data_IF_164596011221
#
_entry.id   IF_164596011221
#
_cell.length_a   1.000
_cell.length_b   1.000
_cell.length_c   1.000
_cell.angle_alpha   90.00
_cell.angle_beta   90.00
_cell.angle_gamma   90.00
#
_symmetry.space_group_name_H-M   'P 1'
#
loop_
_entity.id
_entity.type
_entity.pdbx_description
1 polymer ?
#
# COMPACT_ATOMS: atom_id res chain seq x y z
N UNK A 1 42.06 46.13 -5.44
CA UNK A 1 41.75 44.92 -5.94
C UNK A 1 42.92 43.63 -5.28
N UNK A 2 42.35 42.73 -4.85
CA UNK A 2 41.22 41.74 -5.15
C UNK A 2 40.89 41.06 -4.08
N UNK A 3 39.37 41.19 -3.89
CA UNK A 3 38.97 40.16 -2.57
C UNK A 3 38.81 38.88 -3.18
N UNK A 4 39.49 37.98 -3.12
CA UNK A 4 39.44 36.22 -2.89
C UNK A 4 38.09 36.13 -2.02
N UNK A 5 36.79 35.85 -3.38
CA UNK A 5 36.09 34.65 -2.91
C UNK A 5 36.31 34.06 -2.03
N UNK A 6 35.51 33.60 -0.67
CA UNK A 6 34.93 32.77 -0.22
C UNK A 6 34.52 32.15 -1.29
N UNK A 7 34.77 30.86 -1.59
CA UNK A 7 34.13 29.65 -2.19
C UNK A 7 33.34 29.45 -1.21
N UNK A 8 32.29 29.62 -1.22
CA UNK A 8 31.26 29.26 -0.28
C UNK A 8 30.85 27.88 -0.86
N UNK A 9 31.42 26.88 -0.78
CA UNK A 9 31.16 25.77 -1.64
C UNK A 9 29.58 25.45 -1.81
N UNK A 10 28.64 25.30 -2.35
CA UNK A 10 27.37 25.15 -2.38
C UNK A 10 26.81 24.08 -1.41
N UNK A 11 25.88 24.54 -0.64
CA UNK A 11 25.22 23.23 0.17
C UNK A 11 25.18 21.81 -0.73
N UNK A 12 25.77 20.73 0.24
CA UNK A 12 25.61 19.76 -0.61
C UNK A 12 24.37 19.31 -0.86
N UNK A 13 24.21 19.28 -2.51
CA UNK A 13 22.70 19.21 -2.90
C UNK A 13 22.49 17.97 -3.19
N UNK A 14 21.70 17.03 -2.48
CA UNK A 14 21.10 15.91 -1.63
C UNK A 14 20.73 15.29 -3.22
N UNK A 15 21.73 14.94 -3.75
CA UNK A 15 20.77 13.38 -4.30
C UNK A 15 20.78 12.32 -4.17
N UNK A 16 19.88 12.27 -4.70
CA UNK A 16 19.20 10.16 -4.46
C UNK A 16 20.06 9.49 -4.93
N UNK A 17 20.63 8.55 -4.20
CA UNK A 17 21.44 7.56 -4.56
C UNK A 17 20.33 6.74 -5.78
N UNK A 18 21.23 5.98 -6.44
CA UNK A 18 20.74 4.80 -7.49
C UNK A 18 19.51 3.90 -6.28
N UNK A 19 20.15 3.69 -5.22
CA UNK A 19 19.50 2.80 -4.26
C UNK A 19 18.17 3.31 -4.02
N UNK A 20 18.43 4.47 -3.66
CA UNK A 20 17.08 4.82 -3.20
C UNK A 20 15.94 5.47 -3.98
N UNK A 21 16.41 5.66 -4.94
CA UNK A 21 15.26 5.37 -6.41
C UNK A 21 14.69 4.50 -6.35
N UNK A 22 15.41 3.37 -6.74
CA UNK A 22 15.04 1.87 -6.58
C UNK A 22 14.27 1.61 -5.83
N UNK A 23 14.30 2.08 -4.22
CA UNK A 23 13.45 1.77 -3.20
C UNK A 23 12.41 2.51 -3.70
N UNK A 24 12.24 4.10 -3.94
CA UNK A 24 10.98 4.56 -4.12
C UNK A 24 10.29 3.78 -5.62
N UNK A 25 10.72 3.62 -6.49
CA UNK A 25 10.36 3.45 -7.97
C UNK A 25 9.39 1.72 -7.08
N UNK A 26 10.05 1.38 -6.43
CA UNK A 26 9.75 -0.32 -6.28
C UNK A 26 8.21 -0.14 -5.29
N UNK A 27 8.54 0.82 -4.48
CA UNK A 27 7.53 1.04 -3.38
C UNK A 27 6.24 1.76 -3.91
N UNK A 28 6.42 2.30 -4.71
CA UNK A 28 4.99 2.58 -5.59
C UNK A 28 4.62 2.24 -6.21
N UNK A 29 5.61 1.18 -7.15
CA UNK A 29 4.76 -0.29 -8.06
C UNK A 29 4.42 -0.69 -6.93
N UNK A 30 4.60 -1.67 -6.26
CA UNK A 30 4.22 -2.62 -5.52
C UNK A 30 2.53 -2.29 -4.59
N UNK A 31 2.39 -1.07 -4.20
CA UNK A 31 1.14 -1.05 -3.67
C UNK A 31 0.16 -0.27 -4.84
N UNK A 32 0.61 0.32 -5.78
CA UNK A 32 -0.25 1.09 -6.97
C UNK A 32 -0.68 -0.95 -7.49
N UNK A 33 0.82 -1.67 -8.18
CA UNK A 33 0.10 -3.12 -8.39
C UNK A 33 -0.97 -3.37 -7.92
N UNK A 34 -0.80 -3.75 -6.45
CA UNK A 34 -2.05 -4.17 -5.39
C UNK A 34 -3.10 -3.09 -5.79
N UNK A 35 -3.49 -1.88 -5.68
CA UNK A 35 -4.64 -1.14 -5.80
C UNK A 35 -5.19 -1.70 -7.58
N UNK A 36 -4.55 -1.73 -8.77
CA UNK A 36 -4.75 -2.54 -9.63
C UNK A 36 -5.84 -4.02 -9.47
N UNK A 37 -5.03 -4.75 -8.77
CA UNK A 37 -4.91 -5.85 -9.06
C UNK A 37 -6.61 -5.85 -8.18
N UNK A 38 -6.48 -5.41 -7.07
CA UNK A 38 -7.79 -5.41 -6.14
C UNK A 38 -9.06 -4.58 -6.63
N UNK A 39 -8.83 -3.85 -7.66
CA UNK A 39 -10.31 -3.40 -8.88
C UNK A 39 -10.03 -4.32 -9.88
N UNK A 40 -9.01 -5.34 -10.45
CA UNK A 40 -8.94 -6.19 -11.11
C UNK A 40 -9.94 -7.26 -10.71
N UNK A 41 -9.79 -7.93 -9.46
CA UNK A 41 -11.09 -9.12 -8.97
C UNK A 41 -12.25 -8.44 -8.61
N UNK A 42 -12.34 -6.97 -7.89
CA UNK A 42 -13.49 -6.56 -7.88
C UNK A 42 -14.63 -6.37 -9.07
N UNK A 43 -13.70 -5.75 -10.65
CA UNK A 43 -15.12 -5.81 -11.84
C UNK A 43 -14.89 -7.63 -11.78
N UNK A 44 -14.23 -8.46 -11.63
CA UNK A 44 -14.49 -9.72 -11.79
C UNK A 44 -15.48 -10.40 -11.27
N UNK A 45 -15.26 -10.14 -10.13
CA UNK A 45 -16.62 -10.37 -9.28
C UNK A 45 -17.63 -9.97 -9.14
N UNK A 46 -18.16 -8.80 -9.44
CA UNK A 46 -19.64 -7.92 -10.09
C UNK A 46 -19.82 -8.02 -11.15
N UNK A 47 -18.89 -8.03 -12.27
CA UNK A 47 -19.57 -7.94 -13.72
C UNK A 47 -18.97 -9.15 -14.85
N UNK A 48 -17.93 -9.78 -14.39
CA UNK A 48 -17.23 -10.66 -15.05
C UNK A 48 -16.95 -12.29 -14.31
N UNK A 49 -17.84 -12.57 -13.88
CA UNK A 49 -17.58 -14.24 -13.12
C UNK A 49 -16.45 -14.58 -13.44
N UNK A 50 -16.56 -15.18 -14.67
CA UNK A 50 -15.90 -16.42 -15.22
C UNK A 50 -14.41 -15.79 -15.15
N UNK A 51 -14.06 -14.82 -15.23
CA UNK A 51 -12.54 -14.24 -14.79
C UNK A 51 -12.18 -14.13 -13.34
N UNK A 52 -13.09 -14.47 -12.35
CA UNK A 52 -12.66 -14.51 -10.85
C UNK A 52 -11.57 -14.93 -10.42
N UNK A 53 -11.28 -16.38 -11.04
CA UNK A 53 -10.10 -17.36 -10.51
C UNK A 53 -9.03 -16.61 -11.25
N UNK A 54 -8.81 -16.39 -12.63
CA UNK A 54 -7.65 -15.93 -12.68
C UNK A 54 -7.14 -14.55 -12.59
N UNK A 55 -8.17 -13.60 -11.89
CA UNK A 55 -7.75 -12.16 -11.28
C UNK A 55 -6.94 -12.17 -9.61
N UNK A 56 -8.11 -13.34 -9.31
CA UNK A 56 -7.82 -13.93 -7.78
C UNK A 56 -6.55 -14.40 -7.91
N UNK A 57 -6.06 -15.35 -8.57
CA UNK A 57 -4.26 -15.73 -9.04
C UNK A 57 -3.45 -14.70 -9.04
N UNK A 58 -3.81 -13.89 -10.08
CA UNK A 58 -3.25 -12.40 -10.44
C UNK A 58 -2.64 -11.75 -8.60
N UNK A 59 -3.66 -11.86 -8.01
CA UNK A 59 -3.62 -11.03 -6.63
C UNK A 59 -2.88 -11.19 -5.71
N UNK A 60 -2.86 -12.83 -5.74
CA UNK A 60 -2.09 -14.04 -4.88
C UNK A 60 -0.42 -13.74 -5.26
N UNK A 61 -0.81 -13.94 -6.48
CA UNK A 61 0.76 -13.54 -7.02
C UNK A 61 1.78 -12.17 -6.36
N UNK A 62 1.05 -11.29 -6.74
CA UNK A 62 1.43 -10.09 -5.78
C UNK A 62 1.60 -9.87 -4.90
N UNK A 63 0.75 -10.71 -3.72
CA UNK A 63 1.32 -10.37 -2.22
C UNK A 63 2.11 -11.35 -2.11
N UNK A 64 1.97 -12.72 -2.23
CA UNK A 64 2.75 -13.73 -1.73
C UNK A 64 4.31 -13.46 -2.16
N UNK A 65 4.51 -13.45 -2.75
CA UNK A 65 5.93 -13.31 -3.80
C UNK A 65 6.44 -11.53 -4.12
N UNK A 66 5.64 -10.92 -4.74
CA UNK A 66 6.34 -9.47 -4.40
C UNK A 66 6.85 -9.10 -3.50
N UNK A 67 5.59 -8.97 -2.67
CA UNK A 67 5.86 -8.28 -1.32
C UNK A 67 6.46 -8.93 -0.10
N UNK A 68 6.43 -10.15 0.18
CA UNK A 68 7.11 -10.97 0.56
C UNK A 68 8.84 -10.51 0.08
N UNK A 69 8.98 -10.88 -1.57
CA UNK A 69 10.49 -10.84 -1.73
C UNK A 69 11.20 -9.17 -1.74
N UNK A 70 10.14 -8.38 -1.84
CA UNK A 70 10.40 -6.88 -1.34
C UNK A 70 10.93 -6.87 -0.20
N UNK A 71 9.68 -7.15 0.86
CA UNK A 71 10.16 -6.61 2.34
C UNK A 71 11.36 -7.42 3.01
N UNK A 72 11.16 -9.05 2.64
CA UNK A 72 12.63 -9.79 3.34
C UNK A 72 14.02 -9.03 3.01
N UNK A 73 14.03 -8.37 2.11
CA UNK A 73 15.58 -7.47 2.03
C UNK A 73 15.70 -6.22 2.51
N UNK A 74 14.69 -6.06 3.37
CA UNK A 74 15.16 -5.01 4.39
C UNK A 74 14.85 -5.45 5.90
N UNK A 75 13.79 -6.62 6.47
CA UNK A 75 13.24 -6.79 7.37
C UNK A 75 13.69 -8.29 7.59
N UNK A 76 14.13 -8.95 6.77
CA UNK A 76 14.51 -10.28 7.04
C UNK A 76 13.32 -11.75 6.73
N UNK A 77 12.80 -12.27 6.73
CA UNK A 77 12.02 -13.57 6.56
C UNK A 77 10.66 -13.64 6.77
N UNK A 78 10.86 -13.55 9.00
CA UNK A 78 9.47 -13.41 9.11
C UNK A 78 8.98 -12.65 9.85
N UNK A 79 9.91 -11.31 9.37
CA UNK A 79 8.88 -9.89 9.26
C UNK A 79 8.79 -9.86 8.40
N UNK A 80 8.39 -10.08 6.85
CA UNK A 80 8.21 -10.07 5.45
C UNK A 80 6.71 -11.10 5.39
N UNK A 81 6.61 -12.46 6.32
CA UNK A 81 5.42 -13.24 6.40
C UNK A 81 4.65 -12.75 6.88
N UNK A 82 4.95 -12.05 7.82
CA UNK A 82 3.96 -11.73 9.28
C UNK A 82 2.93 -10.49 8.04
N UNK A 83 3.86 -9.85 7.42
CA UNK A 83 2.88 -8.48 6.65
C UNK A 83 2.35 -8.99 5.84
N UNK A 84 2.64 -10.29 4.81
CA UNK A 84 2.40 -10.88 3.90
C UNK A 84 0.72 -11.43 4.36
N UNK A 85 0.95 -12.45 5.69
CA UNK A 85 -0.30 -12.58 6.33
C UNK A 85 -1.55 -11.58 6.11
N UNK A 86 -0.87 -10.21 6.78
CA UNK A 86 -2.10 -8.95 6.80
C UNK A 86 -2.95 -8.60 5.87
N UNK A 87 -2.06 -8.63 4.34
CA UNK A 87 -2.37 -8.65 3.26
C UNK A 87 -3.14 -9.92 2.50
N UNK A 88 -2.78 -10.87 2.78
CA UNK A 88 -4.14 -12.46 2.71
C UNK A 88 -5.13 -12.31 3.12
N UNK A 89 -5.10 -11.47 4.47
CA UNK A 89 -6.54 -11.24 5.36
C UNK A 89 -7.27 -10.66 4.92
N UNK A 90 -6.35 -9.06 4.86
CA UNK A 90 -7.03 -7.63 3.82
C UNK A 90 -7.86 -8.56 2.55
N UNK A 91 -7.06 -9.15 1.61
CA UNK A 91 -7.68 -9.59 0.21
C UNK A 91 -8.37 -10.46 0.18
N UNK A 92 -8.63 -11.30 1.82
CA UNK A 92 -9.82 -12.46 1.51
C UNK A 92 -10.82 -11.83 2.28
N UNK A 93 -10.71 -10.78 3.03
CA UNK A 93 -11.94 -10.11 3.13
C UNK A 93 -12.65 -8.90 1.71
N UNK A 94 -11.59 -8.32 1.24
CA UNK A 94 -12.26 -7.98 0.05
C UNK A 94 -12.67 -9.15 -0.91
N UNK A 95 -12.48 -9.89 -1.21
CA UNK A 95 -12.97 -10.72 -2.07
C UNK A 95 -14.44 -11.20 -1.08
N UNK A 96 -14.68 -11.56 -0.55
CA UNK A 96 -15.66 -11.69 0.26
C UNK A 96 -17.08 -10.94 0.04
N UNK A 97 -16.34 -9.54 0.47
CA UNK A 97 -17.15 -8.37 0.36
C UNK A 97 -17.82 -8.29 -1.15
N UNK A 98 -16.69 -7.82 -1.99
CA UNK A 98 -17.51 -8.18 -3.60
C UNK A 98 -18.80 -8.93 -3.89
N UNK A 99 -18.06 -10.19 -3.07
CA UNK A 99 -18.94 -11.30 -3.35
C UNK A 99 -20.58 -11.04 -2.47
N UNK A 100 -20.23 -10.74 -1.55
CA UNK A 100 -21.78 -10.08 -0.93
C UNK A 100 -22.12 -8.62 -1.90
N UNK A 101 -21.49 -7.95 -2.10
CA UNK A 101 -21.56 -6.92 -2.60
C UNK A 101 -22.80 -7.49 -4.09
N UNK A 102 -22.19 -8.38 -5.14
CA UNK A 102 -22.89 -8.97 -6.16
C UNK A 102 -24.04 -9.77 -5.58
N UNK A 103 -24.37 -10.18 -4.56
CA UNK A 103 -25.38 -10.96 -4.35
C UNK A 103 -26.74 -9.96 -3.67
N UNK A 104 -26.01 -8.80 -2.81
CA UNK A 104 -26.93 -8.12 -2.12
C UNK A 104 -26.90 -8.25 -0.62
N UNK A 105 -26.27 -9.83 -0.27
CA UNK A 105 -26.17 -10.36 1.33
C UNK A 105 -25.41 -8.74 2.28
N UNK A 106 -26.05 -8.20 2.60
CA UNK A 106 -26.24 -7.28 3.75
C UNK A 106 -25.18 -7.36 5.06
N UNK A 107 -25.49 -8.95 5.30
CA UNK A 107 -24.53 -9.42 6.53
C UNK A 107 -23.36 -9.88 6.75
N UNK A 108 -23.07 -10.23 5.25
CA UNK A 108 -22.13 -10.85 5.52
C UNK A 108 -21.10 -8.93 4.44
N UNK A 109 -21.82 -8.20 3.81
CA UNK A 109 -21.09 -6.65 3.44
C UNK A 109 -20.56 -6.47 4.97
N UNK A 110 -21.53 -5.97 6.10
CA UNK A 110 -20.92 -5.88 7.64
C UNK A 110 -19.79 -6.57 8.13
N UNK A 111 -19.94 -8.06 7.96
CA UNK A 111 -18.97 -8.78 8.31
C UNK A 111 -17.92 -8.55 8.07
N UNK A 112 -17.15 -8.12 6.74
CA UNK A 112 -16.76 -8.84 5.83
C UNK A 112 -15.70 -6.44 6.40
N UNK A 113 -16.74 -6.01 6.55
CA UNK A 113 -16.03 -4.54 6.47
C UNK A 113 -15.33 -4.32 7.69
N UNK A 114 -16.37 -5.03 8.89
CA UNK A 114 -15.76 -4.67 10.23
C UNK A 114 -14.04 -5.47 10.31
N UNK A 115 -13.97 -6.78 9.87
CA UNK A 115 -12.65 -7.29 9.46
C UNK A 115 -11.92 -6.94 8.96
N UNK A 116 -12.07 -6.23 7.41
CA UNK A 116 -11.12 -4.87 6.65
C UNK A 116 -10.51 -4.14 8.03
N UNK A 117 -11.27 -3.68 8.70
CA UNK A 117 -10.87 -2.06 9.42
C UNK A 117 -9.91 -2.74 10.81
N UNK A 118 -10.28 -3.78 10.83
CA UNK A 118 -9.38 -4.58 12.29
C UNK A 118 -8.27 -5.04 11.86
N UNK A 119 -8.41 -5.74 10.09
CA UNK A 119 -6.99 -5.97 9.92
C UNK A 119 -6.31 -4.43 9.96
N UNK A 120 -6.85 -3.58 9.36
CA UNK A 120 -5.98 -2.29 9.22
C UNK A 120 -5.39 -2.19 10.49
N UNK A 121 -5.58 -2.06 11.63
CA UNK A 121 -5.89 -1.68 12.27
C UNK A 121 -4.31 -2.02 13.19
N UNK A 122 -4.27 -3.76 13.21
CA UNK A 122 -3.42 -5.10 13.13
C UNK A 122 -2.18 -4.34 12.37
N UNK A 123 -2.50 -4.48 11.16
CA UNK A 123 -1.48 -3.94 10.27
C UNK A 123 -0.85 -2.91 10.24
N UNK A 124 -1.48 -1.67 10.94
CA UNK A 124 -0.87 -0.22 10.94
C UNK A 124 0.19 -0.63 12.27
N UNK A 125 -0.39 -0.72 13.14
CA UNK A 125 0.71 -1.11 14.91
C UNK A 125 1.58 -2.02 14.28
N UNK A 126 1.63 -3.37 13.27
CA UNK A 126 3.16 -3.87 12.98
C UNK A 126 3.42 -3.21 12.22
N UNK A 127 3.03 -2.37 11.14
CA UNK A 127 4.08 -1.56 10.14
C UNK A 127 5.20 -1.10 11.11
N UNK A 128 4.15 -0.03 11.90
CA UNK A 128 4.69 1.09 13.16
C UNK A 128 5.94 0.68 13.77
N UNK A 129 5.69 -0.73 14.21
CA UNK A 129 6.54 -1.67 15.46
C UNK A 129 7.98 -1.94 14.44
N UNK A 130 7.44 -2.19 13.37
CA UNK A 130 8.99 -3.20 12.43
C UNK A 130 9.69 -1.43 11.88
N UNK A 131 9.24 -0.13 11.85
CA UNK A 131 10.23 0.88 11.33
C UNK A 131 9.77 2.21 12.42
N UNK A 132 10.54 2.76 13.21
CA UNK A 132 10.64 3.97 13.95
C UNK A 132 9.90 5.24 12.93
N UNK A 133 10.08 5.06 11.67
CA UNK A 133 9.41 6.28 10.79
C UNK A 133 8.42 5.87 10.12
N UNK A 134 8.15 4.70 10.44
CA UNK A 134 6.74 4.31 10.00
C UNK A 134 5.32 4.62 11.24
N UNK A 135 4.42 5.98 11.03
CA UNK A 135 3.45 6.37 12.35
C UNK A 135 2.51 4.90 12.17
N UNK A 136 1.83 4.74 13.28
CA UNK A 136 0.64 3.78 13.20
C UNK A 136 -0.50 4.24 12.82
N UNK A 137 -0.78 5.75 13.25
CA UNK A 137 -2.01 6.40 12.66
C UNK A 137 -1.59 6.14 11.27
N UNK A 138 -0.68 6.90 11.02
CA UNK A 138 -0.87 7.65 9.20
C UNK A 138 -1.11 6.09 8.39
N UNK A 139 -0.17 5.06 8.96
CA UNK A 139 -0.69 3.39 7.99
C UNK A 139 -2.03 3.50 8.24
N UNK A 140 -2.59 3.55 9.46
CA UNK A 140 -4.24 3.67 9.64
C UNK A 140 -4.98 4.04 9.05
N UNK A 141 -4.90 5.87 8.56
CA UNK A 141 -5.64 6.78 7.73
C UNK A 141 -5.40 6.08 6.48
N UNK A 142 -4.20 5.90 6.27
CA UNK A 142 -3.97 5.25 4.56
C UNK A 142 -5.00 4.02 4.43
N UNK A 143 -5.02 2.73 5.26
CA UNK A 143 -5.70 1.65 4.79
C UNK A 143 -7.25 1.94 4.93
N UNK A 144 -7.88 2.93 6.02
CA UNK A 144 -9.05 3.49 6.33
C UNK A 144 -9.34 4.23 4.79
N UNK A 145 -8.78 4.89 4.40
CA UNK A 145 -9.16 5.67 3.06
C UNK A 145 -9.26 4.61 1.89
N UNK A 146 -8.33 3.77 2.07
CA UNK A 146 -8.60 2.23 0.70
C UNK A 146 -9.54 1.77 0.89
N UNK A 147 -9.98 1.20 2.08
CA UNK A 147 -10.85 0.36 2.37
C UNK A 147 -12.01 1.09 2.07
N UNK A 148 -12.38 2.50 2.50
CA UNK A 148 -13.52 3.13 2.17
C UNK A 148 -13.90 3.45 0.56
N UNK A 149 -12.72 4.18 0.13
CA UNK A 149 -12.18 4.12 -1.08
C UNK A 149 -12.97 3.02 -2.13
N UNK A 150 -12.25 1.64 -1.68
CA UNK A 150 -12.45 0.83 -2.52
C UNK A 150 -14.41 0.32 -2.23
N UNK A 151 -14.85 0.26 -0.69
CA UNK A 151 -16.39 0.04 -0.52
C UNK A 151 -17.25 0.91 -1.48
N UNK A 152 -16.87 2.66 -1.89
CA UNK A 152 -17.71 3.31 -2.83
C UNK A 152 -17.72 2.79 -4.16
N UNK A 153 -16.28 2.48 -4.57
CA UNK A 153 -16.12 1.71 -6.19
C UNK A 153 -17.31 0.72 -6.73
N UNK A 154 -16.61 -0.11 -5.49
CA UNK A 154 -17.33 -1.21 -5.76
C UNK A 154 -19.11 -1.28 -5.81
N UNK A 155 -19.21 -0.31 -4.58
CA UNK A 155 -20.65 0.17 -5.17
C UNK A 155 -21.31 0.87 -6.06
N UNK A 156 -20.71 1.74 -6.65
CA UNK A 156 -20.67 2.47 -8.44
C UNK A 156 -20.68 1.89 -9.40
N UNK A 157 -19.60 0.74 -9.09
CA UNK A 157 -19.70 -0.07 -9.97
C UNK A 157 -21.00 -1.18 -10.11
N UNK A 158 -21.84 -1.68 -8.80
CA UNK A 158 -22.60 -2.44 -8.68
C UNK A 158 -23.96 -1.72 -9.15
N UNK A 159 -23.88 -0.51 -9.35
CA UNK A 159 -24.67 0.48 -9.66
C UNK A 159 -25.26 0.86 -11.14
N UNK A 160 -23.48 0.55 -11.52
CA UNK A 160 -23.67 0.91 -13.11
C UNK A 160 -23.19 2.48 -13.10
N UNK A 161 -22.77 3.03 -11.97
CA UNK A 161 -22.11 4.67 -11.89
C UNK A 161 -20.84 4.26 -12.03
N UNK A 162 -20.40 4.03 -13.75
CA UNK A 162 -19.00 4.11 -14.51
C UNK A 162 -17.98 5.56 -14.37
N UNK A 163 -19.12 6.41 -14.41
CA UNK A 163 -18.14 7.40 -14.47
C UNK A 163 -17.50 7.87 -13.01
N UNK A 164 -18.41 7.38 -11.54
CA UNK A 164 -18.57 7.74 -10.32
C UNK A 164 -17.18 6.87 -9.74
N UNK A 165 -17.87 5.67 -10.71
CA UNK A 165 -16.59 4.25 -10.20
C UNK A 165 -14.59 4.81 -10.94
N UNK A 166 -14.49 5.50 -12.09
CA UNK A 166 -13.57 6.08 -12.52
C UNK A 166 -12.35 6.94 -11.72
N UNK A 167 -13.74 8.02 -11.41
CA UNK A 167 -13.04 8.94 -10.35
C UNK A 167 -12.91 8.76 -8.89
N UNK A 168 -13.32 7.61 -8.44
CA UNK A 168 -12.83 6.95 -7.03
C UNK A 168 -11.62 5.98 -6.66
N UNK A 169 -11.71 5.31 -8.35
CA UNK A 169 -10.10 4.51 -8.66
C UNK A 169 -8.91 5.52 -9.17
N UNK A 170 -9.16 6.70 -9.59
CA UNK A 170 -8.49 7.27 -9.61
C UNK A 170 -7.51 7.99 -8.25
N UNK A 171 -8.10 8.34 -7.18
CA UNK A 171 -8.07 8.90 -5.78
C UNK A 171 -7.63 7.42 -5.59
N UNK A 172 -7.59 6.56 -5.61
CA UNK A 172 -7.02 5.29 -5.03
C UNK A 172 -6.05 4.67 -5.44
N UNK A 173 -5.64 4.95 -6.70
CA UNK A 173 -4.64 5.31 -7.58
C UNK A 173 -3.69 6.09 -7.08
N UNK A 174 -3.64 7.13 -6.36
CA UNK A 174 -3.18 8.41 -6.14
C UNK A 174 -2.99 8.02 -4.60
N UNK A 175 -3.42 7.34 -3.97
CA UNK A 175 -3.11 7.14 -2.30
C UNK A 175 -2.28 5.95 -2.32
N UNK A 176 -2.39 4.69 -3.18
CA UNK A 176 -1.85 3.92 -3.21
C UNK A 176 -0.26 3.98 -3.56
N UNK A 177 0.20 5.61 -4.40
CA UNK A 177 1.33 6.15 -4.88
C UNK A 177 1.76 6.67 -3.42
N UNK A 178 1.23 7.08 -2.63
CA UNK A 178 1.60 7.96 -1.35
C UNK A 178 1.41 7.07 -0.56
N UNK A 179 0.84 6.11 -0.09
CA UNK A 179 1.99 4.35 0.66
C UNK A 179 2.81 4.43 0.10
N UNK A 180 3.30 3.67 -1.12
CA UNK A 180 4.45 3.77 -1.66
C UNK A 180 5.42 4.85 -1.17
N UNK A 181 5.44 5.51 -1.57
CA UNK A 181 6.02 6.70 -0.62
C UNK A 181 6.70 6.74 0.55
N UNK A 182 5.38 6.33 1.29
CA UNK A 182 5.56 6.63 2.79
C UNK A 182 6.56 5.28 3.29
N UNK A 183 6.28 4.06 2.36
CA UNK A 183 6.71 2.91 3.00
C UNK A 183 8.47 3.10 2.01
N UNK A 184 8.67 3.77 1.43
CA UNK A 184 10.00 3.48 0.90
C UNK A 184 10.65 5.24 1.51
N UNK A 185 10.18 6.02 1.87
CA UNK A 185 10.80 6.77 3.08
C UNK A 185 11.33 6.05 4.39
N UNK A 186 10.24 5.58 4.38
CA UNK A 186 10.90 4.55 6.02
C UNK A 186 11.76 3.84 5.72
N UNK A 187 11.69 3.26 4.99
CA UNK A 187 13.22 2.13 4.60
C UNK A 187 14.27 2.96 4.49
N UNK A 188 14.63 4.14 3.41
CA UNK A 188 15.26 4.90 3.30
C UNK A 188 15.92 5.76 4.44
N UNK A 189 15.14 6.16 5.59
CA UNK A 189 15.78 6.38 6.64
C UNK A 189 15.85 5.77 7.78
N UNK A 190 15.41 4.11 7.63
CA UNK A 190 16.04 3.26 8.74
C UNK A 190 17.29 2.63 8.33
N UNK A 191 17.75 2.91 6.81
CA UNK A 191 19.01 2.45 6.19
C UNK A 191 19.96 3.56 6.26
N UNK A 192 19.45 4.83 6.43
CA UNK A 192 20.75 6.29 6.86
C UNK A 192 21.98 5.70 7.98
N UNK A 193 23.14 5.57 7.62
CA UNK A 193 24.08 5.59 8.62
C UNK A 193 23.46 6.79 10.13
N UNK A 194 23.49 6.10 11.20
CA UNK A 194 23.04 6.78 12.67
C UNK A 194 24.35 8.14 12.53
N UNK A 195 24.21 9.35 12.33
CA UNK A 195 24.85 10.51 12.35
C UNK A 195 25.52 10.46 13.96
N UNK A 196 26.91 10.43 13.91
CA UNK A 196 27.68 10.27 15.25
C UNK A 196 27.17 11.72 16.25
N UNK A 197 26.49 11.43 17.20
CA UNK A 197 26.14 12.36 17.88
C UNK A 197 27.66 13.56 18.16
N UNK A 198 27.22 14.62 18.20
CA UNK A 198 28.54 15.94 18.01
C UNK A 198 28.36 15.60 19.89
N UNK A 199 28.68 14.95 20.71
CA UNK A 199 29.19 14.79 21.82
C UNK A 199 29.81 16.00 21.88
N UNK A 200 28.92 17.31 22.76
CA UNK A 200 29.60 18.40 23.18
C UNK A 200 30.36 17.79 24.64
#
# INVERSE_FOLDING_TARGET
MINKMQEVLPKSEQYLTQEQMNIIINSQRLWLELAFTIRSLMIAVIRDPERTQSAANRLYNIVEINFYNYLRLFYGPDVAQQLVNYLSNFITNMWRLFEAISTNNTEEMNSSVVKLYENADQASSYLASINIYWNEQQWKDFLYQSIRGTIDEATALASKDFEKEYQIFNRLADLATLMGDYMARGIISRSAPSSPQQNS
#
